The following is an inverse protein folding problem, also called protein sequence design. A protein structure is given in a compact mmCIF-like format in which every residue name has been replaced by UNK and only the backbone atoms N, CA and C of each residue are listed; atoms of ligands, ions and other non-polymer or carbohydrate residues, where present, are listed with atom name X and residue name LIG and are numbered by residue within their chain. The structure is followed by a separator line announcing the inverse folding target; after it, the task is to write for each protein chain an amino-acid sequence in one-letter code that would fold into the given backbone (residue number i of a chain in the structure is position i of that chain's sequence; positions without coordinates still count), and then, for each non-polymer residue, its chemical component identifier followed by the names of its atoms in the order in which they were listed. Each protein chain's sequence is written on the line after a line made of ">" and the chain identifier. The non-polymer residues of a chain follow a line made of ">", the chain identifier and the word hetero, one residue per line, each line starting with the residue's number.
data_IF_133083733972
#
_entry.id   IF_133083733972
#
_cell.length_a   1.000
_cell.length_b   1.000
_cell.length_c   1.000
_cell.angle_alpha   90.00
_cell.angle_beta   90.00
_cell.angle_gamma   90.00
#
_symmetry.space_group_name_H-M   'P 1'
#
loop_
_entity.id
_entity.type
_entity.pdbx_description
1 polymer ?
#
# COMPACT_ATOMS: atom_id res chain seq x y z
N UNK A 1 -5.21 -2.44 -14.84
CA UNK A 1 -5.23 -4.12 -14.68
C UNK A 1 -5.06 -4.15 -13.30
N UNK A 2 -5.46 -5.60 -12.59
CA UNK A 2 -5.28 -5.97 -12.06
C UNK A 2 -4.10 -7.19 -11.91
N UNK A 3 -2.99 -6.77 -11.42
CA UNK A 3 -1.80 -8.01 -11.49
C UNK A 3 -2.43 -8.91 -11.17
N UNK A 4 -3.25 -10.02 -10.21
CA UNK A 4 -3.48 -10.83 -9.47
C UNK A 4 -4.75 -11.68 -10.51
N UNK A 5 -5.74 -10.51 -10.94
CA UNK A 5 -7.22 -11.19 -11.55
C UNK A 5 -7.85 -11.17 -10.46
N UNK A 6 -7.60 -11.29 -9.02
CA UNK A 6 -8.38 -11.09 -7.94
C UNK A 6 -8.96 -10.22 -7.70
N UNK A 7 -10.80 -10.62 -7.35
CA UNK A 7 -11.80 -9.90 -6.77
C UNK A 7 -11.17 -8.88 -5.45
N UNK A 8 -11.81 -8.25 -4.87
CA UNK A 8 -12.02 -7.65 -4.01
C UNK A 8 -11.82 -8.18 -2.38
N UNK A 9 -12.65 -9.59 -2.45
CA UNK A 9 -12.93 -10.28 -1.08
C UNK A 9 -11.27 -11.27 -1.33
N UNK A 10 -11.04 -11.47 -2.69
CA UNK A 10 -10.03 -12.34 -2.56
C UNK A 10 -8.90 -12.05 -2.17
N UNK A 11 -8.78 -10.25 -3.07
CA UNK A 11 -7.21 -10.58 -2.39
C UNK A 11 -7.34 -9.63 -0.59
N UNK A 12 -8.02 -9.65 0.12
CA UNK A 12 -8.17 -9.60 1.44
C UNK A 12 -8.19 -11.15 2.40
N UNK A 13 -8.87 -11.98 1.40
CA UNK A 13 -8.41 -13.69 1.83
C UNK A 13 -7.02 -13.78 1.84
N UNK A 14 -6.36 -13.68 0.59
CA UNK A 14 -4.93 -14.07 0.31
C UNK A 14 -3.63 -13.19 1.23
N UNK A 15 -4.32 -11.83 0.92
CA UNK A 15 -3.38 -11.30 2.39
C UNK A 15 -3.03 -11.77 3.71
N UNK A 16 -4.55 -12.45 3.83
CA UNK A 16 -4.40 -12.96 5.16
C UNK A 16 -3.63 -14.41 5.42
N UNK A 17 -3.48 -15.14 3.95
CA UNK A 17 -3.45 -16.37 3.54
C UNK A 17 -1.89 -16.66 3.68
N UNK A 18 -0.97 -17.24 4.96
CA UNK A 18 0.29 -17.87 4.97
C UNK A 18 0.59 -18.64 4.21
N UNK A 19 -0.33 -19.29 3.26
CA UNK A 19 -0.20 -20.28 2.01
C UNK A 19 -0.39 -19.43 0.47
N UNK A 20 -0.83 -17.96 0.95
CA UNK A 20 -0.74 -17.32 -0.48
C UNK A 20 -0.51 -17.83 -1.97
N UNK A 21 -0.97 -18.36 -2.94
CA UNK A 21 -0.54 -18.61 -3.54
C UNK A 21 0.11 -17.37 -4.96
N UNK A 22 0.35 -16.19 -4.34
CA UNK A 22 0.37 -14.94 -4.64
C UNK A 22 2.17 -14.67 -4.21
N UNK A 23 2.64 -13.97 -4.64
CA UNK A 23 3.71 -12.86 -4.24
C UNK A 23 3.22 -12.18 -3.33
N UNK A 24 3.35 -12.41 -1.79
CA UNK A 24 2.39 -10.96 -1.17
C UNK A 24 2.58 -9.72 -1.65
N UNK A 25 3.50 -9.06 -2.48
CA UNK A 25 3.86 -7.94 -2.73
C UNK A 25 2.71 -7.88 -4.21
N UNK A 26 2.36 -8.28 -4.93
CA UNK A 26 1.52 -8.09 -5.97
C UNK A 26 0.43 -8.24 -5.44
N UNK A 27 -0.20 -8.68 -4.18
CA UNK A 27 -1.60 -8.67 -3.32
C UNK A 27 -1.62 -7.27 -2.96
N UNK A 28 -0.71 -6.63 -2.01
CA UNK A 28 -0.05 -5.36 -2.04
C UNK A 28 -0.36 -4.27 -3.06
N UNK A 29 0.02 -4.41 -4.14
CA UNK A 29 -0.04 -3.46 -5.29
C UNK A 29 -1.23 -3.46 -5.69
N UNK A 30 -2.41 -4.59 -5.69
CA UNK A 30 -3.68 -4.42 -6.25
C UNK A 30 -4.36 -3.90 -5.20
N UNK A 31 -4.08 -4.36 -3.57
CA UNK A 31 -4.66 -3.16 -2.92
C UNK A 31 -4.66 -2.03 -3.10
N UNK A 32 -3.38 -1.20 -3.52
CA UNK A 32 -3.49 -0.21 -3.42
C UNK A 32 -3.91 0.70 -4.64
N UNK A 33 -4.02 0.06 -5.43
CA UNK A 33 -5.28 0.03 -6.59
C UNK A 33 -6.47 0.03 -6.76
N UNK A 34 -6.55 -0.59 -5.96
CA UNK A 34 -8.56 -0.63 -4.84
C UNK A 34 -8.49 0.32 -4.39
N UNK A 35 -7.73 1.05 -3.58
CA UNK A 35 -7.82 2.64 -2.91
C UNK A 35 -8.19 3.54 -3.75
N UNK A 36 -7.52 3.18 -5.10
CA UNK A 36 -7.70 4.63 -5.85
C UNK A 36 -8.91 4.97 -6.91
N UNK A 37 -9.21 3.76 -6.97
CA UNK A 37 -10.60 4.27 -8.07
C UNK A 37 -11.64 3.13 -7.33
N UNK A 38 -11.79 3.60 -6.43
CA UNK A 38 -13.60 2.60 -5.63
C UNK A 38 -14.29 3.76 -4.94
N UNK A 39 -15.27 3.29 -4.16
CA UNK A 39 -16.05 3.79 -3.45
C UNK A 39 -15.66 3.78 -1.79
N UNK A 40 -16.30 5.03 -1.11
CA UNK A 40 -15.31 4.99 0.13
C UNK A 40 -15.00 4.15 0.93
N UNK A 41 -16.17 3.11 1.29
CA UNK A 41 -16.22 1.82 2.29
C UNK A 41 -14.96 1.39 1.82
N UNK A 42 -14.51 0.97 0.06
CA UNK A 42 -13.66 0.28 -0.29
C UNK A 42 -12.31 0.43 -0.28
N UNK A 43 -12.15 2.03 -0.21
CA UNK A 43 -11.23 2.55 0.09
C UNK A 43 -10.64 2.73 1.59
N UNK A 44 -11.21 2.53 2.64
CA UNK A 44 -10.93 2.85 3.57
C UNK A 44 -10.87 1.32 4.15
N UNK A 45 -10.90 0.47 3.93
CA UNK A 45 -10.50 -1.09 4.05
C UNK A 45 -9.34 -1.18 3.45
N UNK A 46 -8.85 -0.55 2.05
CA UNK A 46 -7.72 -0.84 1.61
C UNK A 46 -6.70 -0.26 2.34
N UNK A 47 -6.73 0.93 3.01
CA UNK A 47 -6.17 1.97 3.48
C UNK A 47 -5.66 1.31 5.05
N UNK A 48 -6.88 0.47 5.25
CA UNK A 48 -6.65 -0.26 6.77
C UNK A 48 -5.53 -1.41 6.68
N UNK A 49 -5.77 -2.11 5.75
CA UNK A 49 -4.85 -3.46 5.00
C UNK A 49 -3.38 -2.88 5.42
N UNK A 50 -3.42 -1.58 4.12
CA UNK A 50 -2.11 -1.19 4.01
C UNK A 50 -1.11 -0.48 5.04
N UNK A 51 -2.26 -0.16 6.28
CA UNK A 51 -1.46 0.41 7.43
C UNK A 51 -1.27 -0.89 8.29
N UNK A 52 -1.90 -1.81 8.36
CA UNK A 52 -1.26 -2.38 9.15
C UNK A 52 -0.27 -3.39 8.43
N UNK A 53 0.08 -3.27 7.02
CA UNK A 53 1.19 -3.84 6.72
C UNK A 53 2.75 -2.99 6.84
N UNK A 54 2.39 -1.40 7.32
CA UNK A 54 3.42 -0.70 7.42
C UNK A 54 4.13 -1.17 8.99
N UNK A 55 2.73 -1.70 10.08
CA UNK A 55 3.24 -1.88 11.23
C UNK A 55 3.56 -3.15 11.62
N UNK A 56 3.61 -3.94 10.88
CA UNK A 56 3.35 -5.70 11.38
C UNK A 56 4.26 -6.00 10.86
N UNK A 57 4.00 -5.96 9.35
CA UNK A 57 5.06 -7.08 8.67
C UNK A 57 6.82 -6.79 8.82
N UNK A 58 7.28 -8.08 8.45
CA UNK A 58 8.69 -7.97 8.45
C UNK A 58 9.34 -7.91 7.10
N UNK A 59 8.49 -8.04 5.99
CA UNK A 59 8.59 -7.84 4.22
C UNK A 59 9.35 -6.34 4.14
N UNK A 60 10.70 -6.20 3.54
CA UNK A 60 10.28 -4.61 3.39
C UNK A 60 9.89 -4.22 1.82
N UNK A 61 9.58 -5.48 1.44
CA UNK A 61 9.03 -5.12 0.11
C UNK A 61 7.33 -4.46 0.11
N UNK A 62 7.17 -5.73 1.22
CA UNK A 62 5.20 -5.37 1.14
C UNK A 62 5.33 -3.63 2.01
N UNK A 63 6.51 -3.70 3.14
CA UNK A 63 6.23 -2.04 3.50
C UNK A 63 6.36 -1.09 2.45
N UNK A 64 7.41 -1.11 1.66
CA UNK A 64 7.74 -0.28 0.42
C UNK A 64 6.85 0.00 -0.01
N UNK A 65 6.10 -1.71 -0.55
CA UNK A 65 4.79 -1.41 -1.54
C UNK A 65 3.47 -0.28 -0.85
N UNK A 66 3.12 -0.95 -0.02
CA UNK A 66 2.33 -0.10 1.12
C UNK A 66 2.90 1.31 1.26
N UNK A 67 3.54 1.40 1.59
CA UNK A 67 3.91 3.14 2.18
C UNK A 67 3.61 3.73 0.80
N UNK A 68 4.51 3.25 -0.54
CA UNK A 68 3.85 3.89 -1.95
C UNK A 68 2.67 4.55 -1.71
N UNK A 69 1.85 2.83 -2.11
CA UNK A 69 0.47 3.60 -1.99
C UNK A 69 -0.22 4.51 -0.83
N UNK A 70 0.29 4.21 -0.14
CA UNK A 70 -0.49 5.43 1.14
C UNK A 70 0.12 6.83 0.79
N UNK A 71 1.37 6.76 0.23
CA UNK A 71 1.65 8.21 -0.23
C UNK A 71 1.24 9.12 -1.60
N UNK A 72 0.81 8.05 -2.48
CA UNK A 72 -0.04 8.48 -3.69
C UNK A 72 -1.45 8.70 -4.15
N UNK A 73 -1.78 8.10 -2.98
CA UNK A 73 -3.78 8.23 -2.67
C UNK A 73 -3.90 9.81 -2.37
N UNK A 74 -5.38 10.35 -2.48
CA UNK A 74 -5.65 11.65 -1.99
C UNK A 74 -6.72 11.18 -1.20
N UNK A 75 -7.21 11.96 -0.36
CA UNK A 75 -8.21 11.56 0.43
C UNK A 75 -8.01 10.71 2.05
N UNK A 76 -6.54 10.35 2.04
CA UNK A 76 -6.67 9.96 3.08
C UNK A 76 -7.12 10.26 4.34
N UNK A 77 -7.85 9.02 5.15
CA UNK A 77 -8.19 8.82 6.87
C UNK A 77 -6.74 9.94 7.82
N UNK A 78 -7.36 10.12 8.53
CA UNK A 78 -6.40 10.83 9.77
C UNK A 78 -5.70 10.21 10.48
N UNK A 79 -6.00 8.56 10.48
CA UNK A 79 -5.12 7.56 10.93
C UNK A 79 -4.14 7.42 10.04
N UNK A 80 -4.14 7.56 8.64
CA UNK A 80 -3.41 6.88 7.58
C UNK A 80 -2.34 8.18 7.49
N UNK A 81 -3.05 9.57 7.96
CA UNK A 81 -1.91 10.27 7.81
C UNK A 81 -0.67 9.99 8.99
N UNK A 82 -1.59 9.84 10.33
CA UNK A 82 -0.40 9.73 11.05
C UNK A 82 0.23 8.36 11.20
N UNK A 83 0.01 7.32 10.42
CA UNK A 83 0.86 6.59 10.24
C UNK A 83 2.08 6.50 9.42
N UNK A 84 1.68 6.82 8.01
CA UNK A 84 2.65 7.60 7.06
C UNK A 84 3.53 8.75 7.87
N UNK A 85 3.05 9.47 8.89
CA UNK A 85 3.92 10.39 9.33
C UNK A 85 4.78 9.65 10.31
N UNK A 86 4.34 8.78 11.15
CA UNK A 86 5.18 7.75 11.96
C UNK A 86 6.06 7.09 11.37
N UNK A 87 6.03 6.33 9.93
CA UNK A 87 6.87 5.53 9.28
C UNK A 87 8.21 6.32 8.75
N UNK A 88 7.29 7.54 8.09
CA UNK A 88 8.68 8.36 7.77
C UNK A 88 9.52 8.92 8.78
N UNK A 89 8.99 8.89 9.90
CA UNK A 89 10.41 9.46 11.05
C UNK A 89 10.84 8.81 12.11
N UNK A 90 10.56 7.64 11.88
CA UNK A 90 10.90 6.03 12.24
C UNK A 90 12.55 6.11 11.65
N UNK A 91 13.90 6.62 12.41
CA UNK A 91 14.94 5.93 11.68
C UNK A 91 15.11 4.89 11.01
N UNK A 92 14.36 3.64 11.26
CA UNK A 92 14.81 2.26 10.78
C UNK A 92 13.99 1.93 9.79
N UNK A 93 13.10 2.86 8.81
CA UNK A 93 12.54 2.81 8.18
C UNK A 93 13.06 3.71 6.88
N UNK A 94 14.49 4.61 7.16
CA UNK A 94 15.13 5.86 6.48
C UNK A 94 15.14 5.46 4.93
N UNK A 95 15.92 3.81 5.29
CA UNK A 95 16.47 3.44 3.42
C UNK A 95 15.14 2.99 2.58
N UNK A 96 13.99 2.25 3.43
CA UNK A 96 12.75 2.07 3.14
C UNK A 96 11.87 3.08 2.28
N UNK A 97 11.44 3.93 3.11
CA UNK A 97 11.37 5.25 2.65
C UNK A 97 12.26 6.13 1.43
N UNK A 98 13.24 5.99 1.37
CA UNK A 98 14.24 6.95 0.29
C UNK A 98 13.89 5.86 -0.93
N UNK A 99 13.96 4.35 -0.84
CA UNK A 99 13.03 3.70 -1.72
C UNK A 99 12.20 4.26 -2.60
N UNK A 100 11.28 4.16 -1.83
CA UNK A 100 9.53 4.28 -1.76
C UNK A 100 9.67 5.55 -2.36
N UNK A 101 10.52 6.55 -2.22
CA UNK A 101 10.10 8.05 -2.34
C UNK A 101 10.78 8.18 -4.01
N UNK A 102 11.50 7.59 -4.46
CA UNK A 102 12.27 7.51 -6.20
C UNK A 102 10.40 6.93 -6.74
N UNK A 103 9.93 5.76 -6.58
CA UNK A 103 8.66 6.07 -7.24
C UNK A 103 7.77 6.49 -6.99
N UNK A 104 7.34 7.05 -5.92
CA UNK A 104 6.23 8.00 -5.86
C UNK A 104 6.29 9.39 -6.63
N UNK A 105 7.78 9.66 -6.59
CA UNK A 105 8.50 11.02 -7.35
C UNK A 105 7.83 10.85 -9.01
N UNK A 106 8.31 9.25 -9.57
CA UNK A 106 8.21 9.17 -11.34
C UNK A 106 6.91 9.29 -11.24
N UNK A 107 5.67 8.30 -10.37
CA UNK A 107 4.38 7.48 -10.52
C UNK A 107 3.60 9.11 -10.85
N UNK A 108 3.82 10.46 -9.45
CA UNK A 108 3.50 11.29 -9.86
C UNK A 108 3.58 12.54 -11.13
N UNK A 109 5.27 12.05 -11.84
CA UNK A 109 5.30 12.56 -13.15
C UNK A 109 4.18 11.92 -14.35
N UNK A 110 4.43 11.03 -14.07
CA UNK A 110 3.57 9.98 -15.24
C UNK A 110 2.05 10.60 -15.15
N UNK A 111 1.42 10.94 -14.09
CA UNK A 111 -0.04 11.19 -13.63
C UNK A 111 0.01 12.75 -14.33
N UNK A 112 0.60 13.48 -14.68
CA UNK A 112 0.82 14.85 -14.55
C UNK A 112 0.86 15.48 -16.24
N UNK A 113 1.05 14.34 -16.52
CA UNK A 113 1.67 14.52 -18.21
C UNK A 113 0.24 13.48 -18.98
#
# INVERSE_FOLDING_TARGET
>A
MSQTGLSKKELFEELKNPSCRYIECLIVNDIGKLCENTDEKSRKEGEEALREILKSSSDKINKITAFFWLSVLENLGKRTLLTLKEFKNNPDNKALVQKAQRSIEKYKENQSN
#
